data_IF_140461817861
#
_entry.id   IF_140461817861
#
_cell.length_a   1.000
_cell.length_b   1.000
_cell.length_c   1.000
_cell.angle_alpha   90.00
_cell.angle_beta   90.00
_cell.angle_gamma   90.00
#
_symmetry.space_group_name_H-M   'P 1'
#
loop_
_entity.id
_entity.type
_entity.pdbx_description
1 polymer ?
#
# COMPACT_ATOMS: atom_id res chain seq x y z
N UNK A 1 -5.09 11.64 -10.70
CA UNK A 1 -5.17 10.39 -11.24
C UNK A 1 -3.65 10.08 -10.46
N UNK A 2 -3.66 8.87 -9.96
CA UNK A 2 -2.32 8.63 -9.43
C UNK A 2 -1.01 8.50 -10.16
N UNK A 3 0.28 9.29 -10.00
CA UNK A 3 1.25 8.90 -10.58
C UNK A 3 2.17 8.34 -10.17
N UNK A 4 2.73 7.16 -10.22
CA UNK A 4 3.66 6.44 -9.77
C UNK A 4 5.27 6.44 -10.35
N UNK A 5 5.53 7.42 -11.62
CA UNK A 5 6.43 7.37 -12.04
C UNK A 5 7.86 8.36 -10.94
N UNK A 6 7.73 8.77 -10.10
CA UNK A 6 8.38 9.98 -9.44
C UNK A 6 8.44 9.15 -7.66
N UNK A 7 7.31 8.51 -7.68
CA UNK A 7 7.30 7.97 -6.26
C UNK A 7 9.06 7.03 -5.52
N UNK A 8 9.38 8.17 -4.93
CA UNK A 8 10.18 7.47 -3.88
C UNK A 8 10.22 7.25 -2.95
N UNK A 9 9.18 7.52 -1.91
CA UNK A 9 8.74 7.32 -0.89
C UNK A 9 7.56 7.15 -0.59
N UNK A 10 6.96 6.50 0.34
CA UNK A 10 5.41 6.00 0.87
C UNK A 10 4.55 7.33 0.82
N UNK A 11 5.19 8.08 1.22
CA UNK A 11 4.58 9.74 1.43
C UNK A 11 4.19 10.39 0.08
N UNK A 12 5.24 10.32 -0.84
CA UNK A 12 5.28 10.47 -2.44
C UNK A 12 3.59 10.37 -3.15
N UNK A 13 2.94 8.80 -2.05
CA UNK A 13 1.77 8.54 -2.87
C UNK A 13 0.39 8.78 -2.27
N UNK A 14 0.82 8.97 -1.06
CA UNK A 14 -0.39 9.47 -0.48
C UNK A 14 -0.57 11.05 -0.26
N UNK A 15 0.29 11.72 -0.60
CA UNK A 15 0.02 13.27 -1.14
C UNK A 15 -0.78 13.59 -2.20
N UNK A 16 -0.67 12.77 -3.26
CA UNK A 16 -1.37 12.51 -4.39
C UNK A 16 -2.99 12.50 -4.28
N UNK A 17 -3.45 11.85 -3.03
CA UNK A 17 -4.88 11.41 -2.77
C UNK A 17 -5.56 12.14 -1.71
N UNK A 18 -5.99 13.01 -1.72
CA UNK A 18 -6.72 13.93 -1.02
C UNK A 18 -7.72 13.07 -0.56
N UNK A 19 -8.26 12.48 0.94
CA UNK A 19 -9.20 11.88 1.60
C UNK A 19 -9.57 13.12 1.97
N UNK A 20 -11.09 13.30 1.79
CA UNK A 20 -11.90 14.09 2.88
C UNK A 20 -12.57 12.41 3.72
N UNK A 21 -12.54 12.02 4.64
CA UNK A 21 -13.40 10.77 5.71
C UNK A 21 -14.72 11.35 6.12
N UNK A 22 -15.77 11.49 5.04
CA UNK A 22 -17.21 11.90 5.38
C UNK A 22 -17.94 10.77 5.91
N UNK A 23 -17.13 10.08 6.93
CA UNK A 23 -18.43 9.50 7.71
C UNK A 23 -17.50 8.43 8.66
N UNK A 24 -17.80 8.37 10.09
CA UNK A 24 -17.69 8.10 11.24
C UNK A 24 -17.78 6.48 11.07
N UNK A 25 -16.51 5.83 11.57
CA UNK A 25 -16.01 4.22 11.28
C UNK A 25 -17.06 2.98 11.78
N UNK A 26 -16.93 2.25 11.32
CA UNK A 26 -17.76 0.82 11.54
C UNK A 26 -16.49 -0.36 12.10
N UNK A 27 -16.84 -1.16 12.72
CA UNK A 27 -15.62 -1.88 13.01
C UNK A 27 -15.18 -2.98 11.77
N UNK A 28 -15.86 -2.54 10.32
CA UNK A 28 -14.93 -3.13 9.53
C UNK A 28 -14.20 -2.64 8.97
N UNK A 29 -13.61 -0.82 8.63
CA UNK A 29 -12.93 -0.40 7.89
C UNK A 29 -11.19 -0.67 8.04
N UNK A 30 -10.64 -1.40 9.66
CA UNK A 30 -9.70 -1.90 9.43
C UNK A 30 -9.01 -3.26 8.79
N UNK A 31 -10.17 -3.42 7.27
CA UNK A 31 -9.93 -4.20 6.28
C UNK A 31 -9.48 -3.62 5.22
N UNK A 32 -9.90 -2.89 5.16
CA UNK A 32 -10.34 -1.73 3.75
C UNK A 32 -8.12 -0.80 3.31
N UNK A 33 -8.08 -0.67 1.98
CA UNK A 33 -7.36 0.07 2.48
C UNK A 33 -7.58 1.04 1.98
N UNK A 34 -6.78 2.31 2.54
CA UNK A 34 -6.50 3.74 2.59
C UNK A 34 -5.24 4.08 1.50
N UNK A 35 -5.44 4.65 0.25
CA UNK A 35 -4.43 5.08 -0.65
C UNK A 35 -4.03 6.71 -0.13
N UNK A 36 -4.37 7.29 0.51
CA UNK A 36 -4.38 8.41 0.48
C UNK A 36 -4.06 8.76 2.28
N UNK A 37 -3.78 9.84 2.75
CA UNK A 37 -4.15 10.68 4.05
C UNK A 37 -5.24 11.05 4.75
N UNK A 38 -5.36 9.93 5.86
CA UNK A 38 -6.97 11.14 6.30
C UNK A 38 -6.18 11.01 7.67
N UNK A 39 -6.76 12.28 8.38
CA UNK A 39 -6.35 13.18 9.87
C UNK A 39 -5.02 13.05 10.02
N UNK A 40 -3.67 13.03 9.41
CA UNK A 40 -2.52 12.46 9.40
C UNK A 40 -2.13 10.99 9.75
N UNK A 41 -3.00 10.49 9.63
CA UNK A 41 -2.58 8.79 9.15
C UNK A 41 -2.20 8.70 8.18
N UNK A 42 -1.38 8.04 7.97
CA UNK A 42 -0.85 7.30 6.59
C UNK A 42 -0.88 6.11 6.77
N UNK A 43 -2.04 5.38 6.09
CA UNK A 43 -1.94 4.12 6.41
C UNK A 43 -1.24 3.10 5.90
N UNK A 44 -0.64 3.44 4.39
CA UNK A 44 0.41 2.73 3.61
C UNK A 44 1.49 2.53 4.31
N UNK A 45 1.97 3.54 5.33
CA UNK A 45 3.57 3.89 5.85
C UNK A 45 3.32 3.33 6.90
N UNK A 46 2.33 3.11 7.93
CA UNK A 46 1.99 2.21 8.61
C UNK A 46 2.47 0.90 8.28
N UNK A 47 1.66 0.29 7.35
CA UNK A 47 2.22 -1.22 6.79
C UNK A 47 3.51 -0.87 6.27
N UNK A 48 3.93 -0.16 6.23
CA UNK A 48 5.34 0.18 5.54
C UNK A 48 6.71 -0.37 6.32
N UNK A 49 5.90 0.32 7.61
CA UNK A 49 6.90 0.56 9.00
C UNK A 49 6.83 -0.57 9.84
N UNK A 50 5.50 -1.24 9.85
CA UNK A 50 5.15 -2.69 10.27
C UNK A 50 5.82 -3.70 9.69
N UNK A 51 5.81 -4.19 8.47
CA UNK A 51 5.90 -5.10 7.96
C UNK A 51 7.31 -5.01 6.91
N UNK A 52 7.86 -4.09 6.08
CA UNK A 52 8.64 -3.68 5.51
C UNK A 52 9.89 -3.19 5.42
N UNK A 53 10.05 -2.36 6.68
CA UNK A 53 11.16 -1.18 7.28
C UNK A 53 12.12 -1.71 7.10
N UNK A 54 12.31 -3.09 8.11
CA UNK A 54 13.51 -3.72 8.41
C UNK A 54 13.91 -4.67 7.93
N UNK A 55 13.60 -4.98 6.23
CA UNK A 55 13.60 -6.17 5.60
C UNK A 55 14.71 -5.54 4.96
N UNK A 56 16.12 -6.18 5.42
CA UNK A 56 17.01 -6.18 4.43
C UNK A 56 17.61 -5.95 3.37
N UNK A 57 18.25 -5.52 2.86
CA UNK A 57 18.24 -5.40 0.88
C UNK A 57 16.99 -4.67 0.08
N UNK A 58 15.98 -4.21 0.90
CA UNK A 58 14.90 -3.58 0.13
C UNK A 58 14.30 -2.47 0.42
N UNK A 59 14.78 -1.48 -0.66
CA UNK A 59 14.48 -0.17 -0.55
C UNK A 59 13.28 0.03 -0.60
N UNK A 60 12.77 1.02 0.17
CA UNK A 60 11.59 1.82 0.28
C UNK A 60 11.21 2.29 -0.82
N UNK A 61 12.13 3.06 -1.63
CA UNK A 61 11.34 3.07 -3.09
C UNK A 61 10.82 1.96 -4.06
N UNK A 62 11.22 0.74 -3.74
CA UNK A 62 10.40 -0.50 -4.47
C UNK A 62 9.23 -0.09 -3.68
N UNK A 63 9.12 -0.96 -2.45
CA UNK A 63 7.69 -0.54 -2.02
C UNK A 63 7.25 0.10 -2.22
N UNK A 64 7.47 1.34 -2.04
CA UNK A 64 6.54 2.97 -2.81
C UNK A 64 6.24 2.67 -3.87
N UNK A 65 6.60 2.12 -5.08
CA UNK A 65 6.73 2.13 -6.44
C UNK A 65 5.40 0.95 -6.31
N UNK A 66 6.00 -0.53 -5.77
CA UNK A 66 5.08 -1.50 -5.55
C UNK A 66 3.61 -1.05 -5.27
N UNK A 67 3.55 -0.30 -3.68
CA UNK A 67 1.77 -0.06 -3.60
C UNK A 67 1.27 1.14 -4.37
N UNK A 68 1.77 2.31 -5.27
CA UNK A 68 1.81 3.00 -5.65
C UNK A 68 0.55 2.62 -7.48
N UNK A 69 1.55 1.82 -7.87
CA UNK A 69 1.03 0.98 -8.74
C UNK A 69 -0.59 -0.16 -8.60
N UNK A 70 -0.44 -0.36 -7.11
CA UNK A 70 -1.68 -1.12 -6.71
C UNK A 70 -2.80 -0.09 -6.21
N UNK A 71 -2.51 1.12 -5.62
CA UNK A 71 -3.42 1.86 -5.95
C UNK A 71 -4.07 2.42 -6.70
N UNK A 72 -3.14 2.71 -7.88
CA UNK A 72 -3.24 3.03 -9.20
C UNK A 72 -4.62 1.87 -9.80
N UNK A 73 -3.58 0.87 -9.59
CA UNK A 73 -5.17 -0.49 -10.32
C UNK A 73 -6.16 -0.79 -9.40
N UNK A 74 -6.19 -0.41 -8.45
CA UNK A 74 -7.36 -1.10 -7.73
C UNK A 74 -8.54 -0.45 -7.00
N UNK A 75 -7.79 1.00 -6.76
CA UNK A 75 -8.28 2.30 -6.41
C UNK A 75 -7.56 3.59 -7.11
N UNK A 76 -8.26 3.72 -8.59
CA UNK A 76 -8.07 4.66 -9.44
C UNK A 76 -8.94 5.95 -9.11
N UNK A 77 -9.81 5.84 -8.57
CA UNK A 77 -10.45 7.18 -8.05
C UNK A 77 -10.44 7.20 -6.29
N UNK A 78 -9.69 6.06 -5.80
CA UNK A 78 -9.69 6.41 -4.57
C UNK A 78 -10.95 6.05 -3.58
N UNK A 79 -12.32 5.86 -4.09
CA UNK A 79 -13.24 5.64 -3.55
C UNK A 79 -13.62 3.56 -3.38
N UNK A 80 -12.94 3.39 -4.18
CA UNK A 80 -13.14 1.81 -4.18
C UNK A 80 -12.88 1.31 -2.74
N UNK A 81 -13.83 -0.26 -2.81
CA UNK A 81 -13.79 -0.76 -1.39
C UNK A 81 -12.62 -2.12 -1.56
N UNK A 82 -11.29 -2.10 -1.40
CA UNK A 82 -10.33 -2.84 -1.50
C UNK A 82 -9.97 -3.41 -0.50
N UNK A 83 -9.63 -4.82 0.10
CA UNK A 83 -9.24 -5.19 1.28
C UNK A 83 -7.79 -5.50 0.63
N UNK A 84 -7.27 -5.32 2.27
CA UNK A 84 -5.98 -5.79 2.55
C UNK A 84 -5.45 -6.82 1.75
N UNK A 85 -6.02 -7.94 1.57
CA UNK A 85 -5.80 -9.07 0.90
C UNK A 85 -5.70 -9.40 -0.35
N UNK A 86 -6.35 -8.39 -0.93
CA UNK A 86 -6.54 -8.02 -2.63
C UNK A 86 -5.33 -7.40 -3.23
N UNK A 87 -4.79 -6.20 -1.74
CA UNK A 87 -3.65 -5.15 -1.83
C UNK A 87 -2.48 -6.10 -2.10
N UNK A 88 -2.01 -6.74 -0.86
CA UNK A 88 -0.94 -7.53 -0.67
C UNK A 88 -1.20 -9.11 -1.85
N UNK A 89 -2.14 -9.45 -2.38
CA UNK A 89 -1.89 -10.15 -3.69
C UNK A 89 -1.75 -9.10 -4.57
N UNK A 90 -1.73 -8.18 -5.03
CA UNK A 90 -1.66 -7.38 -6.23
C UNK A 90 0.01 -7.15 -5.92
N UNK A 91 0.39 -7.02 -4.55
CA UNK A 91 2.15 -6.59 -4.23
C UNK A 91 2.86 -7.89 -4.34
N UNK A 92 2.24 -8.95 -4.39
CA UNK A 92 3.07 -9.96 -4.28
C UNK A 92 3.34 -10.61 -6.43
N UNK A 93 2.01 -10.37 -7.12
CA UNK A 93 2.07 -10.78 -8.37
C UNK A 93 3.23 -9.45 -8.96
N UNK A 94 3.45 -8.82 -8.28
CA UNK A 94 4.77 -7.26 -9.05
C UNK A 94 6.03 -8.19 -8.31
N UNK A 95 6.37 -8.89 -7.56
CA UNK A 95 7.67 -9.37 -7.19
C UNK A 95 8.00 -10.56 -7.97
N UNK A 96 8.75 -10.85 -8.29
CA UNK A 96 9.54 -11.97 -8.54
C UNK A 96 10.38 -13.09 -7.11
N UNK A 97 10.30 -13.90 -6.72
CA UNK A 97 10.71 -15.24 -6.15
C UNK A 97 12.28 -15.02 -5.71
N UNK A 98 13.02 -14.73 -6.89
CA UNK A 98 14.18 -14.61 -7.35
C UNK A 98 14.82 -13.51 -7.15
N UNK A 99 14.34 -12.58 -7.08
CA UNK A 99 14.54 -11.21 -6.41
C UNK A 99 14.74 -10.69 -5.47
N UNK A 100 13.11 -11.12 -4.71
CA UNK A 100 12.33 -10.84 -3.41
C UNK A 100 12.08 -11.47 -2.33
N UNK A 101 12.89 -12.97 -2.41
CA UNK A 101 12.17 -13.70 -1.29
C UNK A 101 11.55 -13.45 -0.44
N UNK A 102 12.43 -12.30 0.54
CA UNK A 102 11.82 -11.68 2.28
C UNK A 102 11.00 -10.98 2.03
N UNK A 103 10.53 -10.42 1.04
CA UNK A 103 9.19 -9.61 1.09
C UNK A 103 8.45 -10.70 0.36
N UNK A 104 8.81 -11.04 -0.78
CA UNK A 104 7.13 -12.55 -0.67
C UNK A 104 6.91 -13.11 0.27
N UNK A 105 8.28 -13.86 1.05
CA UNK A 105 7.52 -14.52 2.24
C UNK A 105 6.60 -13.79 3.71
N UNK A 106 7.11 -12.55 3.27
CA UNK A 106 6.50 -11.44 4.33
C UNK A 106 4.84 -11.38 3.78
N UNK A 107 4.37 -10.98 2.31
CA UNK A 107 3.45 -11.06 1.62
C UNK A 107 2.63 -12.10 2.02
N UNK A 108 3.19 -13.37 1.83
CA UNK A 108 2.64 -14.73 2.01
C UNK A 108 1.98 -15.09 3.43
N UNK A 109 2.69 -14.59 4.36
CA UNK A 109 1.77 -14.50 5.95
C UNK A 109 1.28 -13.37 6.09
N UNK A 110 0.61 -12.18 5.18
CA UNK A 110 -0.31 -11.54 5.41
C UNK A 110 -1.77 -11.47 4.63
N UNK A 111 -0.99 -12.71 3.09
CA UNK A 111 -2.70 -12.58 2.72
C UNK A 111 -3.18 -14.10 3.33
N UNK A 112 -4.48 -14.61 3.20
CA UNK A 112 -5.14 -14.88 3.68
C UNK A 112 -6.40 -16.02 3.02
#
# INVERSE_FOLDING_TARGET
MIDCTQVKRITDITDQVDYEDKKSGGKTDSQKVSCGQSNGYNELKDKYDKYFKNVKGIPEELIAKIMCKCCKKLKPTGKENVSWNDFYKCMRSRLTEDNHPKTIKILDKLIK
#
